data_IF_066001099856
#
_entry.id   IF_066001099856
#
_cell.length_a   1.000
_cell.length_b   1.000
_cell.length_c   1.000
_cell.angle_alpha   90.00
_cell.angle_beta   90.00
_cell.angle_gamma   90.00
#
_symmetry.space_group_name_H-M   'P 1'
#
loop_
_entity.id
_entity.type
_entity.pdbx_description
1 polymer ?
#
# COMPACT_ATOMS: atom_id res chain seq x y z
N UNK A 1 8.84 3.02 -4.13
CA UNK A 1 9.49 2.84 -2.30
C UNK A 1 8.73 3.77 -2.00
N UNK A 2 8.27 5.23 -2.32
CA UNK A 2 7.75 5.96 -0.83
C UNK A 2 6.63 5.70 -0.54
N UNK A 3 5.49 5.13 -1.11
CA UNK A 3 4.18 4.40 -0.59
C UNK A 3 4.38 3.10 0.43
N UNK A 4 5.18 2.73 0.37
CA UNK A 4 6.00 1.30 1.47
C UNK A 4 6.39 1.56 2.86
N UNK A 5 7.03 3.43 2.62
CA UNK A 5 7.04 4.20 3.75
C UNK A 5 6.35 4.16 4.70
N UNK A 6 5.05 4.80 3.68
CA UNK A 6 4.15 4.99 4.20
C UNK A 6 2.85 3.81 4.88
N UNK A 7 3.03 3.06 4.16
CA UNK A 7 2.38 1.75 4.91
C UNK A 7 3.42 1.38 5.91
N UNK A 8 4.66 1.51 6.12
CA UNK A 8 5.30 0.91 7.26
C UNK A 8 5.16 1.87 8.77
N UNK A 9 5.27 3.40 8.63
CA UNK A 9 4.53 4.39 9.54
C UNK A 9 3.19 4.08 10.10
N UNK A 10 2.50 3.87 8.76
CA UNK A 10 0.99 3.59 9.61
C UNK A 10 0.60 2.18 10.36
N UNK A 11 1.64 1.09 9.82
CA UNK A 11 1.43 0.06 10.60
C UNK A 11 2.10 0.09 12.20
N UNK A 12 3.25 0.78 12.01
CA UNK A 12 3.97 1.38 13.41
C UNK A 12 3.19 2.18 14.21
N UNK A 13 2.44 3.08 13.93
CA UNK A 13 1.63 4.15 14.33
C UNK A 13 0.37 3.02 14.90
N UNK A 14 -0.29 1.90 14.09
CA UNK A 14 -1.38 1.39 14.49
C UNK A 14 -0.83 0.05 15.43
N UNK A 15 0.15 -0.28 15.25
CA UNK A 15 0.73 -1.15 16.59
C UNK A 15 0.72 -0.49 17.99
N UNK A 16 1.23 0.54 17.69
CA UNK A 16 1.58 1.48 18.74
C UNK A 16 -0.03 1.77 19.67
N UNK A 17 -0.50 2.17 18.90
CA UNK A 17 -1.94 2.35 19.45
C UNK A 17 -2.87 0.77 19.82
N UNK A 18 -2.51 -0.03 19.47
CA UNK A 18 -3.15 -1.10 19.58
C UNK A 18 -2.93 -2.03 20.99
N UNK A 19 -1.14 -1.38 21.49
CA UNK A 19 -0.55 -2.00 22.53
C UNK A 19 -1.19 -0.95 23.56
N UNK A 20 -1.55 0.03 23.51
CA UNK A 20 -1.39 1.56 24.76
C UNK A 20 -3.16 1.45 24.34
N UNK A 21 -4.03 1.39 24.15
CA UNK A 21 -5.50 1.37 23.93
C UNK A 21 -6.09 0.32 24.63
N UNK A 22 -6.39 0.89 25.85
CA UNK A 22 -7.49 -0.16 26.78
C UNK A 22 -8.82 -0.70 26.26
N UNK A 23 -9.26 -1.24 26.18
CA UNK A 23 -10.78 -1.83 25.72
C UNK A 23 -11.18 -3.17 26.75
N UNK A 24 -12.37 -2.78 27.61
CA UNK A 24 -12.54 -4.32 28.26
C UNK A 24 -11.70 -4.84 29.11
N UNK A 25 -11.02 -3.87 29.86
CA UNK A 25 -9.75 -4.11 30.75
C UNK A 25 -8.35 -4.76 30.06
N UNK A 26 -8.20 -4.86 28.65
CA UNK A 26 -7.43 -5.16 27.71
C UNK A 26 -6.90 -4.64 26.71
N UNK A 27 -5.21 -4.58 26.42
CA UNK A 27 -5.01 -3.46 25.47
C UNK A 27 -5.81 -4.08 23.80
N UNK A 28 -5.92 -3.46 23.11
CA UNK A 28 -7.04 -3.80 21.93
C UNK A 28 -6.32 -4.82 21.12
N UNK A 29 -4.80 -4.68 21.00
CA UNK A 29 -3.65 -5.86 20.64
C UNK A 29 -3.91 -7.18 21.02
N UNK A 30 -4.80 -7.60 21.99
CA UNK A 30 -5.03 -8.76 22.61
C UNK A 30 -6.27 -9.27 21.38
N UNK A 31 -7.27 -8.91 20.83
CA UNK A 31 -8.06 -9.34 20.06
C UNK A 31 -7.82 -9.65 18.91
N UNK A 32 -8.43 -11.04 18.77
CA UNK A 32 -7.97 -11.68 17.52
C UNK A 32 -8.25 -10.81 16.02
N UNK A 33 -9.31 -10.17 15.87
CA UNK A 33 -9.82 -9.41 14.90
C UNK A 33 -8.57 -8.25 14.65
N UNK A 34 -8.16 -7.51 15.65
CA UNK A 34 -6.63 -6.82 15.56
C UNK A 34 -5.29 -7.26 14.88
N UNK A 35 -5.60 -8.14 15.55
CA UNK A 35 -4.17 -9.05 15.52
C UNK A 35 -3.93 -9.57 14.14
N UNK A 36 -5.76 -9.73 13.45
CA UNK A 36 -5.31 -10.52 12.03
C UNK A 36 -5.14 -9.15 11.26
N UNK A 37 -5.85 -8.11 11.62
CA UNK A 37 -5.27 -6.65 10.72
C UNK A 37 -3.99 -6.66 10.62
N UNK A 38 -3.08 -6.53 12.00
CA UNK A 38 -1.88 -6.21 11.79
C UNK A 38 -1.06 -7.04 11.39
N UNK A 39 -1.52 -8.41 11.35
CA UNK A 39 -0.25 -9.74 10.85
C UNK A 39 -0.76 -9.47 9.33
N UNK A 40 -1.86 -9.02 8.44
CA UNK A 40 -2.42 -8.96 7.28
C UNK A 40 -1.53 -7.66 7.00
N UNK A 41 -1.01 -6.42 7.49
CA UNK A 41 -0.59 -5.35 7.35
C UNK A 41 1.14 -5.83 7.19
N UNK A 42 1.45 -6.25 8.15
CA UNK A 42 2.93 -6.79 7.97
C UNK A 42 2.83 -7.57 6.63
N UNK A 43 2.46 -8.43 6.14
CA UNK A 43 2.44 -9.29 4.78
C UNK A 43 2.54 -8.68 4.08
N UNK A 44 2.14 -7.93 3.68
CA UNK A 44 1.48 -7.25 2.63
C UNK A 44 2.21 -5.85 2.55
N UNK A 45 3.24 -5.86 3.79
CA UNK A 45 4.48 -4.67 3.34
C UNK A 45 5.54 -5.38 2.66
N UNK A 46 5.69 -6.58 3.95
CA UNK A 46 6.77 -8.08 3.04
C UNK A 46 6.75 -8.39 1.47
N UNK A 47 5.47 -8.44 1.28
CA UNK A 47 5.63 -8.49 -0.17
C UNK A 47 6.16 -7.31 -1.02
N UNK A 48 5.37 -5.91 -1.18
CA UNK A 48 5.92 -5.44 -1.29
C UNK A 48 7.59 -4.89 -1.61
N UNK A 49 8.22 -5.25 -0.39
CA UNK A 49 9.15 -5.02 -0.79
C UNK A 49 10.04 -5.86 -1.22
N UNK A 50 9.75 -7.28 -0.91
CA UNK A 50 10.28 -8.21 -1.95
C UNK A 50 9.94 -7.74 -3.79
N UNK A 51 8.79 -7.35 -3.91
CA UNK A 51 8.72 -6.76 -5.48
C UNK A 51 9.70 -5.75 -5.45
N UNK A 52 9.91 -4.58 -4.63
CA UNK A 52 10.70 -4.03 -4.70
C UNK A 52 11.69 -3.65 -4.70
N UNK A 53 12.49 -4.65 -4.53
CA UNK A 53 13.78 -5.52 -4.48
C UNK A 53 14.41 -6.30 -5.36
N UNK A 54 13.08 -6.47 -5.95
CA UNK A 54 13.35 -7.97 -7.24
C UNK A 54 13.40 -6.78 -8.32
N UNK A 55 12.80 -5.40 -7.98
CA UNK A 55 12.94 -4.68 -9.62
C UNK A 55 13.87 -3.97 -8.98
N UNK A 56 14.52 -3.43 -8.09
CA UNK A 56 15.94 -2.96 -7.97
C UNK A 56 16.71 -3.68 -8.31
N UNK A 57 16.88 -4.71 -8.64
CA UNK A 57 17.82 -6.07 -8.85
C UNK A 57 17.87 -6.25 -10.54
N UNK A 58 16.36 -6.29 -11.29
CA UNK A 58 16.46 -6.36 -12.82
C UNK A 58 17.20 -5.00 -12.90
N UNK A 59 16.46 -3.90 -12.27
CA UNK A 59 17.16 -2.42 -13.06
C UNK A 59 19.03 -2.42 -13.02
N UNK A 60 19.68 -3.00 -11.48
CA UNK A 60 20.98 -3.12 -11.62
C UNK A 60 21.44 -3.55 -12.76
N UNK A 61 21.27 -4.82 -13.17
CA UNK A 61 21.36 -6.07 -14.21
C UNK A 61 21.09 -6.03 -15.67
N UNK A 62 20.01 -5.03 -15.73
CA UNK A 62 19.72 -4.59 -17.21
C UNK A 62 18.50 -5.43 -17.61
N UNK A 63 18.00 -6.38 -16.61
CA UNK A 63 16.67 -7.12 -17.33
C UNK A 63 15.73 -6.83 -16.50
N UNK A 64 15.51 -5.08 -16.88
CA UNK A 64 13.68 -4.84 -16.42
C UNK A 64 13.09 -4.39 -17.80
N UNK A 65 11.64 -4.92 -17.66
CA UNK A 65 10.92 -4.14 -18.32
C UNK A 65 9.89 -2.87 -17.73
N UNK A 66 9.32 -2.19 -18.84
CA UNK A 66 8.70 -0.58 -18.50
C UNK A 66 7.15 -1.34 -17.33
N UNK A 67 6.83 -2.45 -17.67
CA UNK A 67 5.68 -3.12 -17.33
C UNK A 67 6.08 -3.28 -15.71
N UNK A 68 7.27 -4.31 -15.55
CA UNK A 68 7.24 -4.25 -14.41
C UNK A 68 6.89 -3.30 -13.20
N UNK A 69 7.99 -1.77 -13.75
CA UNK A 69 7.57 -0.62 -13.00
C UNK A 69 6.10 -0.45 -13.01
N UNK A 70 5.13 -0.38 -13.84
CA UNK A 70 3.75 -0.46 -13.66
C UNK A 70 3.26 -1.51 -12.60
N UNK A 71 3.08 -2.81 -12.63
CA UNK A 71 3.08 -3.12 -11.90
C UNK A 71 3.61 -3.22 -10.57
N UNK A 72 4.69 -2.66 -10.37
CA UNK A 72 5.46 -2.62 -8.96
C UNK A 72 4.85 -1.42 -8.06
N UNK A 73 4.03 -0.42 -9.14
CA UNK A 73 3.47 1.21 -8.35
C UNK A 73 2.32 0.79 -8.27
N UNK A 74 1.32 0.18 -8.98
CA UNK A 74 0.05 -0.66 -8.62
C UNK A 74 0.03 -1.22 -7.52
N UNK A 75 0.69 -2.41 -7.51
CA UNK A 75 0.57 -2.89 -6.27
C UNK A 75 0.86 -1.94 -5.18
N UNK A 76 2.07 -1.49 -4.97
CA UNK A 76 2.66 -1.17 -3.96
C UNK A 76 2.12 -0.16 -3.25
N UNK A 77 0.39 0.97 -4.22
CA UNK A 77 0.47 1.79 -3.78
C UNK A 77 -0.87 1.50 -3.24
N UNK A 78 -1.63 0.52 -4.05
CA UNK A 78 -2.99 -0.13 -3.28
C UNK A 78 -2.88 -0.25 -1.95
N UNK A 79 -1.50 -1.68 -1.95
CA UNK A 79 -1.68 -2.10 -0.87
C UNK A 79 -1.53 -0.83 0.28
N UNK A 80 -0.42 0.00 -0.02
CA UNK A 80 -0.28 1.18 1.34
C UNK A 80 -1.46 1.99 1.31
N UNK A 81 -2.34 2.57 0.36
CA UNK A 81 -3.61 2.80 0.97
C UNK A 81 -4.30 2.36 1.74
N UNK A 82 -4.68 0.64 1.39
CA UNK A 82 -5.12 -0.06 2.20
C UNK A 82 -4.61 -0.42 3.51
N UNK A 83 -3.49 -0.27 3.33
CA UNK A 83 -2.78 -0.28 5.16
C UNK A 83 -3.31 0.90 5.66
N UNK A 84 -3.00 2.43 5.50
CA UNK A 84 -3.44 3.36 5.87
C UNK A 84 -4.92 3.21 5.99
N UNK A 85 -5.88 2.63 5.70
CA UNK A 85 -7.40 2.76 5.76
C UNK A 85 -7.60 1.58 6.90
N UNK A 86 -6.97 0.58 6.79
CA UNK A 86 -6.85 -0.74 7.81
C UNK A 86 -6.17 0.18 9.47
N UNK A 87 -5.05 0.88 9.10
CA UNK A 87 -4.61 1.37 10.55
C UNK A 87 -5.49 2.49 10.67
N UNK A 88 -5.94 3.19 10.30
CA UNK A 88 -6.93 4.61 10.43
C UNK A 88 -8.59 3.65 11.21
N UNK A 89 -8.99 2.56 10.82
CA UNK A 89 -10.05 1.72 11.81
C UNK A 89 -9.44 0.75 13.28
N UNK A 90 -8.32 0.56 13.14
CA UNK A 90 -7.50 0.09 14.55
C UNK A 90 -7.43 1.62 15.55
N UNK A 91 -7.04 2.91 14.79
CA UNK A 91 -7.41 3.59 15.82
C UNK A 91 -8.70 4.11 16.51
N UNK A 92 -9.62 3.69 15.49
CA UNK A 92 -11.32 3.95 15.63
C UNK A 92 -11.40 5.80 15.55
N UNK A 93 -11.96 6.53 16.26
CA UNK A 93 -12.29 8.03 15.81
C UNK A 93 -11.21 8.41 16.09
N UNK A 94 -10.10 7.95 16.98
CA UNK A 94 -8.70 9.20 16.67
C UNK A 94 -7.58 8.76 15.43
N UNK A 95 -8.08 7.63 14.64
CA UNK A 95 -7.81 7.54 13.36
C UNK A 95 -7.76 8.52 12.53
N UNK A 96 -9.14 9.69 12.36
CA UNK A 96 -8.87 10.56 11.64
C UNK A 96 -8.63 12.37 12.40
N UNK A 97 -7.70 12.17 13.74
CA UNK A 97 -7.32 13.51 14.34
C UNK A 97 -6.03 13.51 13.79
N UNK A 98 -5.64 14.65 13.94
CA UNK A 98 -4.25 14.77 13.24
C UNK A 98 -2.85 14.82 13.92
N UNK A 99 -3.22 14.28 15.16
CA UNK A 99 -2.33 13.59 16.23
C UNK A 99 -1.65 12.58 15.80
N UNK A 100 -2.37 11.83 14.98
CA UNK A 100 -1.94 10.42 14.34
C UNK A 100 -1.80 10.66 13.01
N UNK A 101 -0.56 10.45 12.28
CA UNK A 101 -0.58 10.56 10.66
C UNK A 101 -1.03 9.66 10.13
N UNK A 102 -2.06 8.74 9.96
CA UNK A 102 -2.48 8.09 9.70
C UNK A 102 -3.45 8.61 8.24
N UNK A 103 -4.06 9.79 8.70
CA UNK A 103 -5.30 10.57 7.60
C UNK A 103 -4.41 11.08 6.34
N UNK A 104 -2.97 12.17 6.92
CA UNK A 104 -1.93 12.66 6.34
C UNK A 104 -1.42 11.34 5.55
N UNK A 105 -1.39 10.11 5.87
CA UNK A 105 -0.81 9.08 4.92
C UNK A 105 -1.77 8.64 3.68
N UNK A 106 -2.76 8.47 4.10
CA UNK A 106 -3.94 8.06 3.03
C UNK A 106 -3.90 9.47 2.29
N UNK A 107 -4.26 10.51 2.74
CA UNK A 107 -4.31 11.76 1.41
C UNK A 107 -2.98 11.89 0.30
N UNK A 108 -1.89 11.75 1.10
CA UNK A 108 -0.62 11.57 0.18
C UNK A 108 -0.76 10.04 -0.60
N UNK A 109 -1.18 8.91 -0.20
CA UNK A 109 -0.98 7.87 -1.02
C UNK A 109 -2.26 7.94 -2.42
N UNK A 110 -3.28 8.45 -2.17
CA UNK A 110 -4.25 8.99 -3.11
C UNK A 110 -4.03 10.26 -4.06
N UNK A 111 -2.86 11.02 -3.81
CA UNK A 111 -2.23 11.96 -4.84
C UNK A 111 -1.23 10.87 -5.53
N UNK A 112 -0.56 10.25 -4.59
CA UNK A 112 0.28 8.57 -5.45
C UNK A 112 0.22 7.79 -6.66
N UNK A 113 -1.55 7.31 -6.06
CA UNK A 113 -2.28 6.62 -6.92
C UNK A 113 -2.24 7.41 -8.15
N UNK A 114 -2.32 8.76 -8.18
CA UNK A 114 -2.72 9.62 -9.12
C UNK A 114 -1.85 10.06 -10.56
N UNK A 115 -0.75 10.60 -9.36
CA UNK A 115 -0.58 10.72 -10.45
C UNK A 115 0.90 10.17 -11.30
N UNK A 116 2.16 10.63 -12.08
CA UNK A 116 3.04 9.80 -12.86
C UNK A 116 2.31 8.23 -13.25
N UNK A 117 1.24 8.74 -14.21
CA UNK A 117 0.29 7.46 -14.50
C UNK A 117 -0.57 7.13 -13.71
N UNK A 118 -1.64 7.43 -13.92
CA UNK A 118 -2.77 6.70 -12.86
C UNK A 118 -2.91 5.22 -13.30
N UNK A 119 -3.68 4.86 -12.03
CA UNK A 119 -4.07 3.40 -11.95
C UNK A 119 -4.20 2.72 -12.86
N UNK A 120 -5.30 3.49 -13.65
CA UNK A 120 -5.92 2.92 -14.88
C UNK A 120 -5.04 3.12 -15.71
N UNK A 121 -3.98 4.10 -15.98
CA UNK A 121 -3.21 3.88 -16.89
C UNK A 121 -1.91 2.45 -16.64
N UNK A 122 -2.02 2.66 -15.73
CA UNK A 122 -0.87 1.05 -15.19
C UNK A 122 -1.71 -0.16 -15.84
N UNK A 123 -3.02 -0.42 -15.31
CA UNK A 123 -3.62 -1.48 -15.64
C UNK A 123 -4.05 -1.55 -17.42
N UNK A 124 -4.11 -0.37 -18.10
CA UNK A 124 -4.21 -0.43 -19.49
C UNK A 124 -2.76 -0.83 -20.14
N UNK A 125 -1.33 -0.52 -19.40
CA UNK A 125 -0.22 -1.19 -19.86
C UNK A 125 0.17 -2.49 -19.95
N UNK A 126 -0.40 -2.69 -18.27
CA UNK A 126 -0.46 -4.53 -18.32
C UNK A 126 -1.52 -5.09 -19.12
N UNK A 127 -2.54 -4.71 -19.59
CA UNK A 127 -3.44 -5.21 -20.37
C UNK A 127 -3.01 -6.10 -21.76
N UNK A 128 -2.21 -4.60 -22.28
CA UNK A 128 -1.57 -4.45 -23.71
C UNK A 128 -0.24 -5.65 -23.78
N UNK A 129 0.10 -5.76 -22.22
CA UNK A 129 1.35 -6.46 -22.17
C UNK A 129 1.16 -7.84 -21.81
N UNK A 130 -0.11 -8.27 -21.35
CA UNK A 130 -0.81 -9.40 -21.53
C UNK A 130 -1.59 -10.27 -22.95
N UNK A 131 -1.81 -9.29 -23.19
CA UNK A 131 -2.59 -9.58 -24.90
C UNK A 131 -2.09 -9.18 -25.89
N UNK A 132 -1.23 -8.29 -25.69
CA UNK A 132 -0.76 -7.86 -26.87
C UNK A 132 -1.66 -6.51 -27.59
N UNK A 133 -2.92 -6.56 -27.26
CA UNK A 133 -3.72 -5.28 -27.32
C UNK A 133 -3.72 -4.35 -27.03
N UNK A 134 -3.65 -3.03 -27.58
CA UNK A 134 -3.92 -1.98 -26.94
C UNK A 134 -5.46 -1.55 -26.95
N UNK A 135 -5.90 -1.11 -25.41
CA UNK A 135 -7.22 -0.89 -24.94
C UNK A 135 -7.99 0.51 -25.20
N UNK A 136 -6.91 1.56 -25.83
CA UNK A 136 -6.97 3.08 -26.15
C UNK A 136 -6.79 3.23 -27.86
N UNK A 137 -6.38 2.65 -28.56
CA UNK A 137 -6.37 2.66 -29.81
C UNK A 137 -7.46 2.04 -30.73
N UNK A 138 -7.90 3.17 -31.50
CA UNK A 138 -9.42 2.27 -32.46
C UNK A 138 -8.89 1.50 -33.39
N UNK A 139 -9.21 0.16 -33.19
CA UNK A 139 -8.45 -0.85 -34.49
C UNK A 139 -9.23 -0.15 -35.56
N UNK A 140 -8.32 0.40 -36.55
CA UNK A 140 -8.53 0.35 -38.25
C UNK A 140 -9.28 -0.62 -38.63
#
# INVERSE_FOLDING_TARGET
RGALGSAMACNHSAKTYALSRIQFDHPIASYQLVQNKLAWMLREITKGQLLAYHLGKKKDDGSWFPEQISLAKMNNVDIALEIARVSRDIHGANGVLDEYPVMRHMANLESVKTYEGTHDIHNLILGRYITGIQAFTRQA
#
